data_IF_025878424747
#
_entry.id   IF_025878424747
#
_cell.length_a   1.000
_cell.length_b   1.000
_cell.length_c   1.000
_cell.angle_alpha   90.00
_cell.angle_beta   90.00
_cell.angle_gamma   90.00
#
_symmetry.space_group_name_H-M   'P 1'
#
loop_
_entity.id
_entity.type
_entity.pdbx_description
1 polymer ?
#
# COMPACT_ATOMS: atom_id res chain seq x y z
N UNK A 1 20.79 8.41 0.07
CA UNK A 1 19.75 8.72 1.30
C UNK A 1 19.30 7.24 2.06
N UNK A 2 19.43 7.67 3.13
CA UNK A 2 18.83 6.88 4.49
C UNK A 2 17.57 6.41 4.23
N UNK A 3 17.20 4.92 4.10
CA UNK A 3 16.30 5.16 3.87
C UNK A 3 15.73 4.73 5.28
N UNK A 4 14.53 5.19 6.03
CA UNK A 4 13.76 5.20 7.52
C UNK A 4 14.36 3.61 7.62
N UNK A 5 14.35 3.59 8.16
CA UNK A 5 14.89 2.86 9.69
C UNK A 5 13.22 1.17 9.07
N UNK A 6 12.28 2.12 8.77
CA UNK A 6 10.60 1.79 9.20
C UNK A 6 10.41 1.30 8.04
N UNK A 7 10.45 2.19 6.33
CA UNK A 7 10.84 1.09 5.27
C UNK A 7 11.57 0.07 5.28
N UNK A 8 12.36 0.01 5.86
CA UNK A 8 13.52 -1.34 6.08
C UNK A 8 12.94 -2.72 6.69
N UNK A 9 12.06 -2.03 8.07
CA UNK A 9 11.35 -3.11 8.72
C UNK A 9 9.38 -3.45 7.99
N UNK A 10 9.26 -2.62 6.97
CA UNK A 10 8.44 -2.70 6.42
C UNK A 10 8.85 -3.59 4.90
N UNK A 11 9.93 -3.31 4.70
CA UNK A 11 10.34 -4.51 3.90
C UNK A 11 10.80 -5.86 4.04
N UNK A 12 11.27 -5.79 5.41
CA UNK A 12 11.65 -7.28 5.74
C UNK A 12 10.82 -8.16 6.19
N UNK A 13 9.85 -7.69 5.56
CA UNK A 13 8.11 -8.68 6.34
C UNK A 13 8.29 -9.12 4.89
N UNK A 14 9.05 -10.28 4.54
CA UNK A 14 9.04 -11.02 3.37
C UNK A 14 7.52 -11.38 3.03
N UNK A 15 6.83 -11.45 3.35
CA UNK A 15 5.65 -11.51 3.74
C UNK A 15 4.74 -10.95 2.62
N UNK A 16 5.25 -9.21 2.64
CA UNK A 16 4.90 -8.03 1.84
C UNK A 16 5.44 -8.59 0.37
N UNK A 17 6.64 -8.59 0.40
CA UNK A 17 7.56 -8.90 -1.04
C UNK A 17 7.70 -9.99 -1.54
N UNK A 18 7.69 -11.15 -1.12
CA UNK A 18 7.82 -12.35 -1.66
C UNK A 18 6.54 -13.03 -1.95
N UNK A 19 5.22 -12.23 -2.06
CA UNK A 19 3.82 -12.35 -2.62
C UNK A 19 3.60 -12.12 -4.09
N UNK A 20 4.58 -10.40 -4.36
CA UNK A 20 4.10 -9.47 -5.16
C UNK A 20 5.46 -10.15 -6.16
N UNK A 21 5.12 -9.46 -7.55
CA UNK A 21 6.03 -9.79 -8.29
C UNK A 21 6.80 -8.67 -8.42
N UNK A 22 8.12 -8.64 -9.09
CA UNK A 22 9.52 -7.71 -9.20
C UNK A 22 9.02 -6.49 -9.15
N UNK A 23 7.79 -6.65 -10.73
CA UNK A 23 7.39 -5.13 -10.74
C UNK A 23 6.90 -4.39 -9.91
N UNK A 24 5.58 -5.12 -9.45
CA UNK A 24 4.76 -4.79 -8.32
C UNK A 24 5.59 -4.52 -6.48
N UNK A 25 6.20 -5.23 -6.70
CA UNK A 25 7.18 -5.12 -5.31
C UNK A 25 8.05 -3.45 -5.59
N UNK A 26 8.71 -3.70 -6.44
CA UNK A 26 9.33 -2.27 -6.58
C UNK A 26 8.23 -1.05 -7.04
N UNK A 27 7.41 -1.31 -7.25
CA UNK A 27 6.25 0.00 -7.39
C UNK A 27 5.45 0.75 -5.86
N UNK A 28 5.50 -0.75 -4.80
CA UNK A 28 5.17 -0.19 -3.86
C UNK A 28 6.61 0.20 -3.08
N UNK A 29 7.63 -0.04 -2.83
CA UNK A 29 8.81 0.40 -2.39
C UNK A 29 9.07 1.72 -3.18
N UNK A 30 8.92 2.33 -4.32
CA UNK A 30 8.86 3.65 -4.42
C UNK A 30 7.86 4.45 -4.04
N UNK A 31 6.05 4.29 -3.89
CA UNK A 31 5.36 4.20 -3.42
C UNK A 31 5.77 4.68 -1.79
N UNK A 32 6.58 3.93 -1.19
CA UNK A 32 6.57 3.98 0.18
C UNK A 32 7.59 4.97 0.61
N UNK A 33 8.53 4.87 0.05
CA UNK A 33 9.74 6.25 0.19
C UNK A 33 9.12 7.16 -0.25
N UNK A 34 8.36 7.98 -1.44
CA UNK A 34 8.15 8.88 -1.73
C UNK A 34 6.92 9.36 -0.49
N UNK A 35 6.36 8.48 0.32
CA UNK A 35 5.45 8.73 1.53
C UNK A 35 6.06 8.87 2.61
N UNK A 36 7.08 8.55 2.57
CA UNK A 36 7.51 8.57 3.75
C UNK A 36 8.94 10.11 3.58
N UNK A 37 9.67 10.45 2.50
CA UNK A 37 9.55 11.85 2.09
C UNK A 37 8.58 12.87 2.37
N UNK A 38 7.75 12.41 1.96
CA UNK A 38 6.49 13.52 2.37
C UNK A 38 5.83 13.50 3.90
N UNK A 39 5.92 12.20 4.32
CA UNK A 39 5.60 12.37 5.69
C UNK A 39 6.90 13.05 6.97
N UNK A 40 7.46 12.45 6.08
CA UNK A 40 8.85 13.61 7.22
C UNK A 40 8.86 14.75 7.52
N UNK A 41 7.68 15.27 8.46
CA UNK A 41 8.52 16.89 8.75
C UNK A 41 9.50 16.95 9.06
N UNK A 42 9.96 18.14 8.06
CA UNK A 42 11.71 18.61 8.89
C UNK A 42 11.32 18.75 10.36
N UNK A 43 12.09 18.22 11.07
CA UNK A 43 11.87 17.96 12.96
C UNK A 43 10.63 17.31 13.32
N UNK A 44 10.84 15.88 14.05
CA UNK A 44 10.73 15.85 15.07
C UNK A 44 9.17 15.56 15.56
N UNK A 45 8.49 14.47 15.27
CA UNK A 45 7.47 13.59 15.82
C UNK A 45 7.63 12.13 14.94
N UNK A 46 8.28 11.18 15.61
CA UNK A 46 7.82 10.07 15.25
C UNK A 46 6.76 9.17 15.89
N UNK A 47 5.72 9.73 14.96
CA UNK A 47 4.27 9.02 16.05
C UNK A 47 3.87 7.76 15.16
N UNK A 48 4.80 6.25 15.69
CA UNK A 48 4.58 5.14 15.79
C UNK A 48 3.16 4.50 15.25
N UNK A 49 2.18 5.26 16.07
CA UNK A 49 1.03 4.91 15.28
C UNK A 49 0.91 5.07 13.90
N UNK A 50 1.19 6.15 13.61
CA UNK A 50 0.83 6.63 11.64
C UNK A 50 1.16 5.53 10.95
N UNK A 51 2.62 5.09 11.47
CA UNK A 51 3.69 4.33 10.71
C UNK A 51 2.78 2.39 10.73
N UNK A 52 2.60 2.42 11.86
CA UNK A 52 1.66 0.68 12.08
C UNK A 52 -0.08 0.78 11.28
N UNK A 53 -0.37 2.07 11.51
CA UNK A 53 -1.53 2.17 10.43
C UNK A 53 -1.45 2.01 8.92
N UNK A 54 -0.06 2.34 8.52
CA UNK A 54 0.36 2.47 7.19
C UNK A 54 0.56 1.21 6.95
N UNK A 55 1.42 0.46 8.17
CA UNK A 55 1.50 -1.08 7.77
C UNK A 55 0.68 -1.85 7.31
N UNK A 56 -0.04 -2.03 8.27
CA UNK A 56 -1.60 -2.32 8.14
C UNK A 56 -2.35 -2.50 6.90
N UNK A 57 -2.34 -0.94 6.56
CA UNK A 57 -3.15 -0.57 5.09
C UNK A 57 -2.13 -1.19 4.34
N UNK A 58 -1.18 -1.17 3.97
CA UNK A 58 0.36 -1.64 3.24
C UNK A 58 -0.16 -3.31 2.62
N UNK A 59 -0.13 -4.29 4.22
CA UNK A 59 -0.82 -5.21 4.04
C UNK A 59 -1.52 -6.07 3.37
N UNK A 60 -2.72 -4.61 3.70
CA UNK A 60 -4.06 -5.32 2.95
C UNK A 60 -3.87 -4.96 1.69
N UNK A 61 -3.52 -3.80 1.07
CA UNK A 61 -2.90 -3.86 -0.79
C UNK A 61 -2.49 -4.94 -0.83
N UNK A 62 -1.80 -5.03 -0.64
CA UNK A 62 -0.38 -6.49 -0.87
C UNK A 62 -1.66 -7.56 -1.20
N UNK A 63 -2.22 -8.34 0.48
CA UNK A 63 -2.98 -9.30 0.24
C UNK A 63 -4.08 -9.11 -1.06
N UNK A 64 -4.65 -7.66 -1.30
CA UNK A 64 -5.94 -7.99 -1.69
C UNK A 64 -5.32 -7.94 -3.48
N UNK A 65 -4.23 -7.05 -4.10
CA UNK A 65 -3.75 -8.00 -5.07
C UNK A 65 -3.25 -9.20 -5.77
N UNK A 66 -2.89 -9.71 -4.41
CA UNK A 66 -2.15 -11.28 -4.39
C UNK A 66 -3.18 -11.67 -4.98
N UNK A 67 -4.54 -11.61 -3.93
CA UNK A 67 -6.01 -12.37 -3.78
C UNK A 67 -6.65 -12.37 -5.40
N UNK A 68 -6.84 -10.85 -5.78
CA UNK A 68 -7.37 -10.81 -7.24
C UNK A 68 -6.46 -11.39 -8.07
N UNK A 69 -5.35 -10.87 -8.48
CA UNK A 69 -4.43 -11.02 -9.74
C UNK A 69 -3.71 -12.53 -9.77
N UNK A 70 -3.38 -13.05 -8.55
CA UNK A 70 -2.67 -14.11 -8.55
C UNK A 70 -3.59 -15.45 -8.10
N UNK A 71 -4.23 -15.25 -7.57
CA UNK A 71 -5.32 -16.31 -6.16
C UNK A 71 -6.62 -16.32 -7.39
N UNK A 72 -6.64 -15.38 -8.08
CA UNK A 72 -8.02 -14.94 -8.39
C UNK A 72 -9.42 -15.25 -7.76
N UNK A 73 -9.05 -15.35 -6.45
CA UNK A 73 -9.86 -15.20 -5.53
C UNK A 73 -10.36 -13.71 -5.20
N UNK A 74 -11.71 -13.47 -6.07
CA UNK A 74 -12.81 -12.23 -6.14
C UNK A 74 -13.44 -12.24 -4.53
N UNK A 75 -13.97 -13.51 -4.25
CA UNK A 75 -14.88 -12.93 -3.23
C UNK A 75 -14.11 -12.32 -1.69
N UNK A 76 -12.86 -13.33 -1.34
CA UNK A 76 -12.31 -13.37 0.07
C UNK A 76 -11.53 -11.79 -0.54
N UNK A 77 -11.35 -11.57 -1.58
CA UNK A 77 -10.99 -10.08 -2.29
C UNK A 77 -11.55 -8.89 -1.94
N UNK A 78 -12.89 -8.69 -2.13
CA UNK A 78 -13.59 -8.49 -1.69
C UNK A 78 -14.60 -7.73 -0.43
N UNK A 79 -14.54 -9.10 0.19
CA UNK A 79 -14.56 -9.50 2.05
C UNK A 79 -13.60 -8.77 2.48
N UNK A 80 -11.90 -8.61 2.44
CA UNK A 80 -11.06 -7.98 2.65
C UNK A 80 -11.25 -6.36 2.36
N UNK A 81 -11.68 -5.97 1.44
CA UNK A 81 -11.87 -5.03 0.73
C UNK A 81 -12.78 -4.29 1.55
N UNK A 82 -14.02 -4.50 1.93
CA UNK A 82 -15.03 -4.43 2.74
C UNK A 82 -14.64 -4.19 4.06
N UNK A 83 -13.87 -5.17 4.71
CA UNK A 83 -13.18 -5.00 6.11
C UNK A 83 -12.62 -4.14 6.35
N UNK A 84 -11.29 -3.81 5.30
CA UNK A 84 -10.38 -2.56 5.33
C UNK A 84 -11.07 -1.52 5.08
N UNK A 85 -12.14 -1.25 4.51
CA UNK A 85 -13.13 -0.36 4.46
C UNK A 85 -12.48 0.74 3.39
N UNK A 86 -11.94 0.07 2.08
CA UNK A 86 -11.35 0.58 0.95
C UNK A 86 -11.95 1.93 0.51
N UNK A 87 -11.77 2.32 -0.21
CA UNK A 87 -12.43 3.29 -0.67
C UNK A 87 -12.19 3.61 -2.21
N UNK A 88 -11.10 3.32 -2.83
CA UNK A 88 -10.97 3.22 -3.81
C UNK A 88 -11.72 2.74 -4.83
N UNK A 89 -12.46 2.85 -6.02
CA UNK A 89 -13.24 2.18 -6.87
C UNK A 89 -12.99 0.38 -7.12
N UNK A 90 -13.43 -0.23 -7.10
CA UNK A 90 -13.31 -1.72 -6.70
C UNK A 90 -13.40 -2.35 -8.23
N UNK A 91 -12.31 -2.97 -8.55
CA UNK A 91 -12.17 -3.61 -10.14
C UNK A 91 -12.93 -4.39 -10.02
N UNK A 92 -13.90 -4.66 -11.73
CA UNK A 92 -15.13 -5.07 -12.24
C UNK A 92 -14.55 -6.37 -13.08
N UNK A 93 -13.28 -6.42 -13.55
CA UNK A 93 -12.88 -6.81 -14.80
C UNK A 93 -11.29 -7.47 -14.21
N UNK A 94 -10.79 -8.68 -14.27
CA UNK A 94 -10.04 -9.09 -14.42
C UNK A 94 -8.30 -8.33 -14.83
N UNK A 95 -7.69 -7.33 -14.06
CA UNK A 95 -6.73 -6.72 -14.38
C UNK A 95 -5.31 -6.65 -14.25
N UNK A 96 -4.04 -6.47 -14.81
CA UNK A 96 -2.95 -6.77 -14.32
C UNK A 96 -2.47 -6.57 -13.05
N UNK A 97 -1.67 -6.81 -12.20
CA UNK A 97 -1.53 -6.66 -10.87
C UNK A 97 -0.42 -5.25 -10.91
N UNK A 98 0.05 -4.79 -11.75
CA UNK A 98 0.96 -3.53 -11.51
C UNK A 98 -0.34 -2.42 -12.11
N UNK A 99 -1.51 -2.48 -12.96
CA UNK A 99 -2.38 -1.56 -13.33
C UNK A 99 -3.33 -1.72 -11.97
N UNK A 100 -3.67 -2.73 -11.33
CA UNK A 100 -4.01 -2.71 -10.23
C UNK A 100 -3.44 -1.80 -8.68
N UNK A 101 -2.29 -2.18 -8.55
CA UNK A 101 -1.52 -1.54 -7.53
C UNK A 101 -1.53 -0.53 -7.92
N UNK A 102 -1.10 0.36 -9.41
CA UNK A 102 -1.11 1.35 -9.58
C UNK A 102 -2.21 2.54 -9.01
N UNK A 103 -3.23 2.01 -9.59
CA UNK A 103 -4.60 2.60 -9.42
C UNK A 103 -5.14 2.82 -8.08
N UNK A 104 -4.64 1.67 -7.46
CA UNK A 104 -4.69 2.06 -5.85
C UNK A 104 -4.09 2.79 -4.85
N UNK A 105 -2.70 2.70 -5.61
CA UNK A 105 -1.67 4.17 -5.02
C UNK A 105 -1.81 5.25 -5.36
N UNK A 106 -2.51 5.63 -6.79
CA UNK A 106 -2.95 6.82 -6.88
C UNK A 106 -4.13 7.48 -6.30
N UNK A 107 -4.97 6.26 -5.60
CA UNK A 107 -5.86 7.06 -5.32
C UNK A 107 -5.45 7.27 -3.53
N UNK A 108 -4.92 6.47 -3.15
CA UNK A 108 -4.43 6.29 -2.19
C UNK A 108 -3.30 8.06 -1.62
N UNK A 109 -2.73 8.65 -3.13
CA UNK A 109 -1.76 9.18 -2.96
C UNK A 109 -2.84 10.87 -2.75
N UNK A 110 -3.72 10.91 -3.42
CA UNK A 110 -5.00 11.68 -3.32
C UNK A 110 -6.09 11.88 -1.76
N UNK A 111 -6.31 10.41 -1.93
CA UNK A 111 -6.94 10.77 -0.29
C UNK A 111 -5.80 11.48 0.80
N UNK A 112 -5.10 10.73 0.66
CA UNK A 112 -3.77 11.47 1.85
C UNK A 112 -3.52 13.30 1.45
N UNK A 113 -3.40 13.83 0.12
CA UNK A 113 -3.62 15.07 0.17
C UNK A 113 -4.35 15.74 0.45
N UNK A 114 -6.13 15.06 0.36
CA UNK A 114 -7.30 15.54 1.09
C UNK A 114 -7.40 15.70 2.62
N UNK A 115 -6.89 15.23 3.31
CA UNK A 115 -6.49 15.00 5.02
C UNK A 115 -5.37 16.10 5.23
N UNK A 116 -4.42 16.43 4.36
CA UNK A 116 -3.65 17.52 5.07
C UNK A 116 -4.18 19.33 5.11
N UNK A 117 -5.04 19.14 3.99
CA UNK A 117 -5.65 20.41 3.48
C UNK A 117 -7.15 21.00 4.33
N UNK A 118 -6.82 20.06 5.50
CA UNK A 118 -8.42 20.35 6.67
C UNK A 118 -8.21 20.84 8.04
#
# INVERSE_FOLDING_TARGET
MPMPKLIDTLLRDERLTSRLDDAEARMLIEWLVDRAERGAPEGGRDQPEAWDRLRCRVRAIVCFVVLWCQERAYGPALQLAATERFAWPLPTEPMDGCDLLDSILAWENRAALCTINK
#
